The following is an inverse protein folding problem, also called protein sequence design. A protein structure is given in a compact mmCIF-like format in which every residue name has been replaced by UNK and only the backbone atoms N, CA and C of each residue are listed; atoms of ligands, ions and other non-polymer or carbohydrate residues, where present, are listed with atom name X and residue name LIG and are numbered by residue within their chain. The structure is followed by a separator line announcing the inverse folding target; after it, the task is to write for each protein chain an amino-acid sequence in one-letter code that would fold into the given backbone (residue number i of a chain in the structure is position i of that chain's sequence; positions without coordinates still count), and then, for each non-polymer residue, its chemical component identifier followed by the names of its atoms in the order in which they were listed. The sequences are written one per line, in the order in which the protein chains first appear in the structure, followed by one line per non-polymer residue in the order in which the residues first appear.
data_IF_960640126054
#
_entry.id   IF_960640126054
#
_cell.length_a   1.000
_cell.length_b   1.000
_cell.length_c   1.000
_cell.angle_alpha   90.00
_cell.angle_beta   90.00
_cell.angle_gamma   90.00
#
_symmetry.space_group_name_H-M   'P 1'
#
loop_
_entity.id
_entity.type
_entity.pdbx_description
1 polymer ?
#
# COMPACT_ATOMS: atom_id res chain seq x y z
N UNK A 1 52.24 -12.24 -32.31
CA UNK A 1 52.29 -13.56 -32.07
C UNK A 1 50.48 -13.54 -31.96
N UNK A 2 50.36 -13.79 -33.14
CA UNK A 2 48.62 -14.12 -33.22
C UNK A 2 48.15 -15.72 -33.00
N UNK A 3 48.04 -15.73 -32.18
CA UNK A 3 47.32 -17.23 -31.66
C UNK A 3 46.73 -17.90 -33.09
N UNK A 4 47.04 -19.10 -33.05
CA UNK A 4 45.85 -19.92 -34.52
C UNK A 4 45.12 -19.54 -34.13
N UNK A 5 44.03 -19.26 -35.28
CA UNK A 5 42.42 -19.18 -35.67
C UNK A 5 41.18 -20.60 -35.07
N UNK A 6 42.43 -21.83 -35.12
CA UNK A 6 41.70 -22.94 -34.66
C UNK A 6 41.03 -22.96 -33.25
N UNK A 7 42.03 -21.99 -32.05
CA UNK A 7 41.29 -21.78 -30.78
C UNK A 7 40.30 -21.14 -30.38
N UNK A 8 40.19 -20.24 -31.08
CA UNK A 8 39.10 -18.85 -30.39
C UNK A 8 37.64 -19.71 -30.24
N UNK A 9 37.48 -20.38 -30.88
CA UNK A 9 35.96 -21.23 -30.76
C UNK A 9 36.05 -22.20 -29.23
N UNK A 10 37.26 -22.59 -28.83
CA UNK A 10 37.21 -23.39 -27.75
C UNK A 10 37.32 -22.57 -26.47
N UNK A 11 38.80 -21.41 -26.97
CA UNK A 11 38.25 -20.52 -25.64
C UNK A 11 36.84 -19.49 -25.20
N UNK A 12 36.13 -19.35 -26.00
CA UNK A 12 35.02 -18.72 -26.81
C UNK A 12 33.82 -19.42 -25.37
N UNK A 13 34.03 -20.49 -26.25
CA UNK A 13 32.78 -21.79 -25.08
C UNK A 13 33.26 -21.71 -23.98
N UNK A 14 34.51 -21.66 -23.38
CA UNK A 14 34.97 -21.95 -21.80
C UNK A 14 34.41 -20.97 -21.34
N UNK A 15 34.62 -19.91 -21.72
CA UNK A 15 34.90 -18.30 -21.31
C UNK A 15 32.97 -18.06 -20.93
N UNK A 16 32.24 -19.02 -21.90
CA UNK A 16 30.56 -19.04 -21.94
C UNK A 16 30.27 -20.11 -20.73
N UNK A 17 30.78 -21.09 -20.80
CA UNK A 17 30.53 -22.19 -19.62
C UNK A 17 30.45 -21.74 -18.66
N UNK A 18 31.93 -21.11 -18.37
CA UNK A 18 32.35 -20.67 -17.08
C UNK A 18 31.45 -19.16 -16.55
N UNK A 19 30.96 -18.13 -17.53
CA UNK A 19 30.10 -17.19 -17.19
C UNK A 19 28.53 -17.96 -16.64
N UNK A 20 28.14 -18.87 -17.57
CA UNK A 20 27.05 -19.92 -17.40
C UNK A 20 27.13 -20.81 -16.13
N UNK A 21 28.09 -20.84 -15.31
CA UNK A 21 28.13 -21.63 -14.44
C UNK A 21 28.02 -20.56 -13.15
N UNK A 22 28.58 -19.46 -13.10
CA UNK A 22 28.46 -18.38 -11.97
C UNK A 22 27.38 -17.56 -12.39
N UNK A 23 26.31 -17.28 -13.26
CA UNK A 23 24.93 -17.12 -13.83
C UNK A 23 24.01 -18.36 -12.71
N UNK A 24 23.98 -18.92 -12.92
CA UNK A 24 23.53 -20.48 -12.38
C UNK A 24 23.81 -20.37 -10.62
N UNK A 25 25.23 -20.45 -10.33
CA UNK A 25 24.94 -20.52 -9.03
C UNK A 25 24.68 -18.90 -8.40
N UNK A 26 24.69 -17.93 -8.95
CA UNK A 26 24.05 -16.50 -8.13
C UNK A 26 22.59 -16.93 -8.33
N UNK A 27 22.11 -17.30 -9.14
CA UNK A 27 20.65 -17.81 -9.53
C UNK A 27 20.29 -18.82 -8.36
N UNK A 28 21.23 -19.80 -8.25
CA UNK A 28 20.54 -20.75 -7.03
C UNK A 28 21.21 -20.46 -5.21
N UNK A 29 21.87 -19.51 -5.16
CA UNK A 29 22.27 -18.84 -3.95
C UNK A 29 20.89 -17.86 -3.59
N UNK A 30 20.61 -17.09 -4.68
CA UNK A 30 19.72 -16.04 -4.55
C UNK A 30 17.80 -17.06 -4.40
N UNK A 31 17.72 -17.86 -4.99
CA UNK A 31 16.70 -18.67 -4.53
C UNK A 31 16.75 -19.12 -3.31
N UNK A 32 18.21 -19.39 -2.45
CA UNK A 32 18.11 -20.18 -1.82
C UNK A 32 17.91 -19.11 -0.61
N UNK A 33 18.12 -17.86 -0.68
CA UNK A 33 18.44 -16.62 0.15
C UNK A 33 16.85 -16.33 0.33
N UNK A 34 16.44 -16.47 -1.12
CA UNK A 34 14.64 -15.96 -0.88
C UNK A 34 14.02 -17.03 -0.27
N UNK A 35 14.33 -18.32 -0.07
CA UNK A 35 13.73 -19.32 0.66
C UNK A 35 13.92 -19.64 2.26
N UNK A 36 15.05 -18.90 2.34
CA UNK A 36 15.32 -18.92 4.31
C UNK A 36 15.50 -17.55 4.39
N UNK A 37 15.02 -16.15 3.98
CA UNK A 37 15.05 -14.89 4.54
C UNK A 37 13.89 -15.24 5.44
N UNK A 38 12.56 -15.79 4.59
CA UNK A 38 10.88 -15.45 5.62
C UNK A 38 10.80 -16.57 6.99
N UNK A 39 12.14 -17.36 7.23
CA UNK A 39 12.18 -18.06 8.59
C UNK A 39 13.28 -17.49 9.41
N UNK A 40 14.27 -16.63 8.39
CA UNK A 40 15.16 -16.62 9.34
C UNK A 40 15.09 -14.63 10.18
N UNK A 41 13.86 -13.96 9.30
CA UNK A 41 14.08 -12.60 10.04
C UNK A 41 12.75 -12.75 11.29
N UNK A 42 11.78 -13.36 11.40
CA UNK A 42 10.97 -13.71 12.45
C UNK A 42 11.78 -14.43 13.58
N UNK A 43 12.90 -15.08 13.02
CA UNK A 43 13.77 -15.87 14.09
C UNK A 43 14.52 -15.00 15.20
N UNK A 44 15.18 -14.06 13.88
CA UNK A 44 16.22 -12.78 14.98
C UNK A 44 15.31 -12.08 15.49
N UNK A 45 13.69 -11.42 14.75
CA UNK A 45 13.41 -10.88 15.70
C UNK A 45 12.63 -11.49 17.02
N UNK A 46 12.35 -12.48 17.11
CA UNK A 46 12.32 -13.46 18.36
C UNK A 46 13.26 -13.29 19.02
N UNK A 47 14.96 -13.65 18.87
CA UNK A 47 16.13 -13.93 19.33
C UNK A 47 15.90 -12.01 20.10
N UNK A 48 15.90 -11.61 19.23
CA UNK A 48 16.11 -9.71 19.35
C UNK A 48 14.77 -9.28 20.72
N UNK A 49 14.28 -9.45 20.73
CA UNK A 49 12.78 -9.67 21.83
C UNK A 49 12.80 -10.11 23.13
N UNK A 50 13.44 -11.40 23.10
CA UNK A 50 13.98 -11.98 24.02
C UNK A 50 15.68 -11.24 24.52
N UNK A 51 16.04 -10.54 23.90
CA UNK A 51 17.77 -9.95 24.56
C UNK A 51 17.65 -8.43 24.78
N UNK A 52 16.49 -7.75 24.42
CA UNK A 52 16.22 -6.78 24.52
C UNK A 52 14.40 -6.22 24.89
N UNK A 53 13.99 -6.85 25.66
CA UNK A 53 12.45 -6.63 26.40
C UNK A 53 12.09 -6.07 26.75
N UNK A 54 13.12 -4.37 27.09
CA UNK A 54 12.23 -3.34 27.65
C UNK A 54 12.33 -2.38 26.54
N UNK A 55 13.27 -2.42 24.90
CA UNK A 55 13.23 -1.85 23.97
C UNK A 55 12.06 -2.52 23.35
N UNK A 56 11.63 -3.70 23.17
CA UNK A 56 11.09 -3.99 22.55
C UNK A 56 9.46 -3.92 23.27
N UNK A 57 9.31 -3.94 24.68
CA UNK A 57 7.71 -3.82 25.45
C UNK A 57 7.13 -2.09 24.45
N UNK A 58 8.64 -1.11 25.17
CA UNK A 58 8.41 0.01 24.70
C UNK A 58 8.07 0.39 23.08
N UNK A 59 8.74 -0.67 22.50
CA UNK A 59 7.97 -0.54 20.92
C UNK A 59 6.48 -0.46 20.45
N UNK A 60 6.40 -1.93 21.12
CA UNK A 60 5.05 -2.54 21.29
C UNK A 60 4.16 -1.38 21.90
N UNK A 61 4.46 -1.49 23.24
CA UNK A 61 3.59 -0.27 23.75
C UNK A 61 3.16 0.64 23.08
N UNK A 62 4.09 1.15 22.06
CA UNK A 62 3.83 3.00 21.15
C UNK A 62 3.23 2.49 20.04
N UNK A 63 3.37 1.48 19.24
CA UNK A 63 2.40 0.84 18.03
C UNK A 63 1.12 0.91 18.89
N UNK A 64 0.98 0.08 19.89
CA UNK A 64 -0.20 0.12 19.98
C UNK A 64 -1.29 1.05 20.23
N UNK A 65 -0.49 1.82 21.20
CA UNK A 65 -1.17 3.16 21.30
C UNK A 65 -1.45 3.94 20.44
N UNK A 66 -0.42 3.98 19.42
CA UNK A 66 -0.87 4.56 17.62
C UNK A 66 -1.96 4.07 17.21
N UNK A 67 -2.10 2.60 17.29
CA UNK A 67 -2.93 2.19 16.44
C UNK A 67 -4.44 2.13 17.32
N UNK A 68 -4.45 2.20 18.93
CA UNK A 68 -5.82 2.29 19.47
C UNK A 68 -6.13 3.62 19.43
N UNK A 69 -5.50 4.35 19.60
CA UNK A 69 -5.99 6.27 20.06
C UNK A 69 -6.07 7.01 18.53
N UNK A 70 -5.39 6.64 17.51
CA UNK A 70 -5.21 7.45 16.21
C UNK A 70 -6.14 6.72 15.13
N UNK A 71 -5.66 5.10 14.70
CA UNK A 71 -5.81 4.79 13.65
C UNK A 71 -7.17 3.99 13.53
N UNK A 72 -7.80 3.14 14.80
CA UNK A 72 -8.78 2.40 15.17
C UNK A 72 -10.09 3.40 15.18
N UNK A 73 -10.19 4.89 15.19
CA UNK A 73 -11.09 5.88 15.56
C UNK A 73 -11.51 6.23 14.21
N UNK A 74 -10.13 6.68 13.32
CA UNK A 74 -9.82 6.98 12.47
C UNK A 74 -10.69 6.15 10.98
N UNK A 75 -10.18 4.99 11.17
CA UNK A 75 -10.67 3.79 9.74
C UNK A 75 -11.78 2.83 10.52
N UNK A 76 -11.98 2.88 11.60
CA UNK A 76 -13.24 2.08 11.87
C UNK A 76 -14.27 2.84 11.67
N UNK A 77 -15.09 3.31 12.10
CA UNK A 77 -16.27 3.85 11.16
C UNK A 77 -16.66 3.56 9.44
N UNK A 78 -15.50 4.58 8.91
CA UNK A 78 -15.23 4.37 7.56
C UNK A 78 -15.18 3.24 7.12
N UNK A 79 -14.63 2.07 7.39
CA UNK A 79 -14.62 0.62 7.04
C UNK A 79 -15.72 0.37 7.31
N UNK A 80 -16.43 0.24 8.34
CA UNK A 80 -18.25 -0.35 9.03
C UNK A 80 -18.87 -0.17 7.35
N UNK A 81 -19.28 1.29 7.37
CA UNK A 81 -19.57 2.31 6.55
C UNK A 81 -19.18 1.70 4.93
N UNK A 82 -18.26 1.60 4.51
CA UNK A 82 -17.35 0.98 3.23
C UNK A 82 -18.42 -0.13 3.14
N UNK A 83 -18.22 -1.05 4.10
CA UNK A 83 -18.76 -2.65 4.16
C UNK A 83 -20.04 -2.58 3.53
N UNK A 84 -20.90 -1.91 4.66
CA UNK A 84 -22.35 -1.69 4.39
C UNK A 84 -22.74 -0.96 3.25
N UNK A 85 -21.86 -0.63 2.48
CA UNK A 85 -21.94 0.08 1.35
C UNK A 85 -22.38 -1.01 -0.04
N UNK A 86 -20.84 -1.56 0.58
CA UNK A 86 -20.91 -3.09 -0.33
C UNK A 86 -21.82 -4.17 -0.37
N UNK A 87 -22.15 -4.32 0.61
CA UNK A 87 -22.81 -5.91 1.04
C UNK A 87 -24.35 -5.05 0.69
N UNK A 88 -24.76 -3.95 0.23
CA UNK A 88 -26.09 -3.11 -0.09
C UNK A 88 -26.21 -3.08 -1.92
N UNK A 89 -25.52 -3.59 -2.50
CA UNK A 89 -25.31 -3.47 -3.19
C UNK A 89 -25.23 -2.09 -4.07
N UNK A 90 -25.42 -1.14 -3.48
CA UNK A 90 -25.33 0.43 -4.29
C UNK A 90 -23.88 0.58 -5.27
N UNK A 91 -22.97 -0.30 -5.60
CA UNK A 91 -22.34 -0.38 -6.52
C UNK A 91 -22.98 -0.98 -7.85
N UNK A 92 -23.86 -1.93 -7.56
CA UNK A 92 -24.79 -2.44 -8.96
C UNK A 92 -25.31 -1.12 -9.44
N UNK A 93 -26.05 -0.16 -8.93
CA UNK A 93 -26.30 1.23 -9.86
C UNK A 93 -25.16 1.81 -10.88
N UNK A 94 -23.68 1.62 -10.56
CA UNK A 94 -22.97 2.15 -10.82
C UNK A 94 -22.12 0.87 -11.88
N UNK A 95 -22.16 -0.14 -12.00
CA UNK A 95 -22.26 -1.44 -13.07
C UNK A 95 -22.34 -0.81 -14.57
N UNK A 96 -23.49 -0.26 -14.91
CA UNK A 96 -24.22 -0.10 -15.67
C UNK A 96 -23.53 1.50 -16.58
N UNK A 97 -22.74 2.41 -15.78
CA UNK A 97 -21.59 3.37 -16.40
C UNK A 97 -20.78 3.49 -16.82
N UNK A 98 -20.47 2.29 -17.09
CA UNK A 98 -18.61 2.25 -18.25
C UNK A 98 -18.63 2.09 -19.51
N UNK A 99 -19.56 2.97 -20.00
CA UNK A 99 -19.83 3.16 -21.31
C UNK A 99 -19.96 4.29 -21.56
N UNK A 100 -20.06 5.26 -20.29
CA UNK A 100 -20.17 6.85 -20.24
C UNK A 100 -19.29 7.55 -20.91
N UNK A 101 -19.02 8.37 -21.73
CA UNK A 101 -17.71 9.25 -21.87
C UNK A 101 -16.67 9.76 -20.58
N UNK A 102 -17.32 9.42 -19.82
CA UNK A 102 -16.44 9.51 -18.18
C UNK A 102 -15.64 8.25 -18.04
N UNK A 103 -16.27 7.19 -18.13
CA UNK A 103 -15.86 5.71 -18.43
C UNK A 103 -14.67 5.49 -19.19
N UNK A 104 -14.83 6.60 -20.53
CA UNK A 104 -13.66 6.53 -21.31
C UNK A 104 -12.43 6.98 -21.02
N UNK A 105 -12.90 8.42 -20.48
CA UNK A 105 -11.61 9.21 -20.19
C UNK A 105 -11.11 9.12 -18.92
N UNK A 106 -11.86 8.20 -17.98
CA UNK A 106 -11.05 8.04 -16.91
C UNK A 106 -10.22 6.47 -16.95
N UNK A 107 -10.35 5.60 -18.07
CA UNK A 107 -10.07 4.79 -17.93
C UNK A 107 -11.01 3.53 -16.82
N UNK A 108 -11.62 4.02 -16.15
CA UNK A 108 -12.80 3.25 -15.11
C UNK A 108 -13.69 2.64 -15.37
N UNK A 109 -14.47 1.81 -14.80
CA UNK A 109 -15.82 1.23 -14.92
C UNK A 109 -16.89 1.95 -13.55
N UNK A 110 -17.65 2.27 -14.24
CA UNK A 110 -18.52 2.45 -12.59
C UNK A 110 -18.30 1.62 -11.24
N UNK A 111 -17.40 0.21 -11.19
CA UNK A 111 -17.23 -0.28 -10.34
C UNK A 111 -15.74 0.43 -9.69
N UNK A 112 -14.72 0.87 -11.00
CA UNK A 112 -13.71 1.24 -10.75
C UNK A 112 -13.61 2.25 -9.60
N UNK A 113 -14.84 2.93 -10.55
CA UNK A 113 -14.56 4.50 -9.86
C UNK A 113 -15.34 4.35 -8.33
N UNK A 114 -16.03 3.18 -7.95
CA UNK A 114 -16.92 3.13 -6.57
C UNK A 114 -15.62 2.74 -6.07
N UNK A 115 -14.03 1.90 -6.51
CA UNK A 115 -13.30 1.57 -5.44
C UNK A 115 -12.40 2.77 -5.67
N UNK A 116 -11.99 3.70 -6.60
CA UNK A 116 -11.17 4.81 -6.38
C UNK A 116 -11.49 5.77 -5.36
N UNK A 117 -13.24 5.87 -5.03
CA UNK A 117 -13.55 6.55 -4.11
C UNK A 117 -13.46 6.16 -3.02
N UNK A 118 -13.89 4.65 -2.31
CA UNK A 118 -13.83 4.61 -1.26
C UNK A 118 -12.00 4.08 -1.16
N UNK A 119 -11.33 3.97 -2.25
CA UNK A 119 -10.08 3.68 -1.56
C UNK A 119 -9.12 5.15 -0.92
N UNK A 120 -9.73 6.28 -1.78
CA UNK A 120 -9.17 7.33 -0.70
C UNK A 120 -9.79 7.93 0.05
N UNK A 121 -11.06 7.86 0.24
CA UNK A 121 -11.63 8.55 1.70
C UNK A 121 -11.37 7.39 2.71
N UNK A 122 -11.39 6.19 2.65
CA UNK A 122 -11.20 4.83 3.86
C UNK A 122 -9.56 4.89 4.22
N UNK A 123 -9.02 5.09 3.10
CA UNK A 123 -7.31 4.89 3.22
C UNK A 123 -7.10 3.72 2.95
N UNK A 124 -5.43 3.32 3.06
CA UNK A 124 -5.25 2.12 3.09
C UNK A 124 -5.33 1.16 4.48
N UNK A 125 -5.86 -0.32 4.30
CA UNK A 125 -5.57 -1.07 2.94
C UNK A 125 -6.96 -0.94 2.07
N UNK A 126 -8.02 -0.41 2.98
CA UNK A 126 -8.92 -0.37 1.96
C UNK A 126 -9.52 -0.48 0.36
N UNK A 127 -8.56 0.46 -0.50
CA UNK A 127 -8.20 0.28 -1.62
C UNK A 127 -7.71 -1.20 -2.11
N UNK A 128 -6.99 -1.45 -1.61
CA UNK A 128 -6.33 -2.76 -1.97
C UNK A 128 -7.47 -3.94 -1.37
N UNK A 129 -7.99 -4.00 -0.68
CA UNK A 129 -9.08 -5.05 -0.13
C UNK A 129 -10.63 -4.69 -1.37
N UNK A 130 -11.40 -3.77 -1.53
CA UNK A 130 -11.72 -3.32 -2.59
C UNK A 130 -11.50 -3.73 -3.84
N UNK A 131 -10.12 -3.60 -4.15
CA UNK A 131 -9.49 -4.32 -5.31
C UNK A 131 -9.53 -5.89 -5.66
N UNK A 132 -9.44 -6.23 -4.44
CA UNK A 132 -9.50 -8.04 -4.56
C UNK A 132 -11.18 -8.13 -4.43
N UNK A 133 -11.80 -8.09 -3.64
CA UNK A 133 -13.39 -8.58 -3.48
C UNK A 133 -13.97 -8.33 -5.07
N UNK A 134 -13.96 -7.00 -5.96
CA UNK A 134 -14.30 -7.01 -6.84
C UNK A 134 -13.86 -7.40 -8.20
N UNK A 135 -12.31 -7.74 -7.72
CA UNK A 135 -11.31 -8.49 -8.89
C UNK A 135 -12.15 -10.12 -8.85
N UNK A 136 -12.32 -10.78 -7.46
CA UNK A 136 -12.49 -12.15 -6.68
C UNK A 136 -13.94 -12.45 -7.69
N UNK A 137 -14.74 -11.13 -7.45
CA UNK A 137 -16.30 -11.36 -7.87
C UNK A 137 -16.46 -10.91 -9.49
N UNK A 138 -15.56 -10.76 -10.23
CA UNK A 138 -15.34 -10.80 -11.66
C UNK A 138 -15.77 -9.33 -12.36
N UNK A 139 -15.84 -8.21 -11.12
CA UNK A 139 -16.70 -7.01 -11.43
C UNK A 139 -15.88 -6.17 -12.17
N UNK A 140 -14.29 -6.27 -11.83
CA UNK A 140 -13.38 -5.40 -12.74
C UNK A 140 -12.53 -6.67 -13.11
N UNK A 141 -11.92 -5.87 -14.30
CA UNK A 141 -10.40 -6.55 -14.90
C UNK A 141 -9.27 -6.80 -14.00
N UNK A 142 -8.02 -7.33 -14.62
CA UNK A 142 -7.50 -7.41 -13.59
C UNK A 142 -6.41 -6.23 -14.68
N UNK A 143 -6.55 -5.58 -15.74
CA UNK A 143 -6.08 -4.79 -16.25
C UNK A 143 -6.29 -3.69 -15.00
N UNK A 144 -7.65 -2.87 -14.82
CA UNK A 144 -8.21 -2.16 -14.30
C UNK A 144 -8.02 -2.49 -12.85
N UNK A 145 -8.04 -3.30 -11.81
CA UNK A 145 -7.41 -4.26 -10.83
C UNK A 145 -6.20 -3.49 -10.59
N UNK A 146 -5.13 -3.36 -11.44
CA UNK A 146 -3.73 -3.01 -11.97
C UNK A 146 -3.89 -1.71 -11.49
N UNK A 147 -4.58 -1.49 -12.63
CA UNK A 147 -4.79 0.54 -12.52
C UNK A 147 -4.83 1.14 -11.40
N UNK A 148 -6.35 0.45 -10.76
CA UNK A 148 -6.63 0.90 -9.33
C UNK A 148 -5.53 1.03 -8.56
N UNK A 149 -4.64 0.11 -8.35
CA UNK A 149 -3.71 -0.08 -7.25
C UNK A 149 -2.66 1.09 -7.39
N UNK A 150 -2.58 1.39 -8.62
CA UNK A 150 -1.14 2.62 -8.94
C UNK A 150 -2.17 3.96 -7.59
N UNK A 151 -3.14 4.21 -7.91
CA UNK A 151 -3.87 5.76 -6.80
C UNK A 151 -4.90 5.59 -5.64
N UNK A 152 -5.25 4.19 -5.86
CA UNK A 152 -6.60 3.96 -4.70
C UNK A 152 -6.14 4.02 -3.42
N UNK A 153 -4.37 3.25 -3.33
CA UNK A 153 -4.00 2.99 -1.89
C UNK A 153 -3.35 4.32 -1.06
N UNK A 154 -4.13 5.02 -0.46
CA UNK A 154 -3.95 6.53 -0.16
C UNK A 154 -3.98 6.53 1.75
N UNK A 155 -3.80 7.13 2.08
CA UNK A 155 -3.65 7.76 3.53
C UNK A 155 -5.06 8.03 3.59
N UNK A 156 -5.82 8.05 4.72
CA UNK A 156 -7.02 8.25 4.07
C UNK A 156 -7.26 10.43 4.67
N UNK A 157 -8.24 10.67 3.88
CA UNK A 157 -7.95 12.50 4.35
C UNK A 157 -7.81 12.50 6.11
N UNK A 158 -8.86 12.15 6.73
CA UNK A 158 -9.48 12.13 8.18
C UNK A 158 -7.55 12.19 8.74
N UNK A 159 -6.72 11.20 8.73
CA UNK A 159 -5.08 10.77 8.95
C UNK A 159 -4.87 12.11 9.14
N UNK A 160 -4.45 11.98 7.18
CA UNK A 160 -3.93 13.70 6.53
C UNK A 160 -3.63 14.67 8.06
N UNK A 161 -5.22 15.34 7.60
CA UNK A 161 -5.77 16.40 7.89
C UNK A 161 -5.59 16.39 9.78
N UNK A 162 -6.30 15.66 10.28
CA UNK A 162 -6.03 15.84 11.80
C UNK A 162 -5.24 15.31 12.46
N UNK A 163 -4.46 13.91 12.03
CA UNK A 163 -3.29 13.34 12.59
C UNK A 163 -1.95 13.89 12.23
N UNK A 164 -1.57 14.13 10.84
CA UNK A 164 -0.21 14.64 10.24
C UNK A 164 -0.45 16.27 10.55
N UNK A 165 -1.07 16.61 9.44
CA UNK A 165 -1.14 18.60 9.56
C UNK A 165 -1.54 19.35 10.28
N UNK A 166 -2.44 18.86 11.46
CA UNK A 166 -3.17 19.84 12.14
C UNK A 166 -2.19 19.91 13.43
N UNK A 167 -1.60 19.49 13.65
CA UNK A 167 -0.35 19.56 15.44
C UNK A 167 0.78 20.03 14.45
N UNK A 168 0.85 20.08 13.34
CA UNK A 168 2.69 20.39 12.75
C UNK A 168 2.45 21.71 11.82
N UNK A 169 1.29 21.85 11.40
CA UNK A 169 1.04 23.49 10.68
C UNK A 169 -0.02 24.04 11.20
N UNK A 170 0.06 25.06 11.92
CA UNK A 170 -1.22 25.46 12.94
C UNK A 170 -1.62 26.47 11.60
N UNK A 171 -0.35 26.77 10.82
CA UNK A 171 -0.77 28.09 9.40
C UNK A 171 -1.75 27.73 8.77
N UNK A 172 -2.82 27.70 8.50
CA UNK A 172 -4.25 27.33 7.48
C UNK A 172 -3.49 27.17 6.15
N UNK A 173 -2.14 28.01 5.92
CA UNK A 173 -1.65 28.23 4.46
C UNK A 173 -1.25 27.23 3.96
N UNK A 174 -0.37 27.02 4.72
CA UNK A 174 1.07 25.22 4.80
C UNK A 174 -0.03 24.34 5.14
N UNK A 175 -1.02 23.86 6.19
CA UNK A 175 -1.72 22.78 5.57
C UNK A 175 -2.58 22.71 4.67
N UNK A 176 -2.85 23.70 3.65
CA UNK A 176 -3.69 23.63 2.07
C UNK A 176 -2.79 23.10 1.36
N UNK A 177 -0.86 23.99 1.32
CA UNK A 177 -0.12 23.28 0.38
C UNK A 177 0.15 21.27 0.39
N UNK A 178 0.21 21.37 1.77
CA UNK A 178 0.76 20.04 1.95
C UNK A 178 -0.81 19.78 1.49
N UNK A 179 -1.53 19.26 1.72
CA UNK A 179 -2.80 18.27 0.99
C UNK A 179 -2.92 18.53 -0.38
N UNK A 180 -2.63 19.78 -0.99
CA UNK A 180 -2.86 20.19 -2.51
C UNK A 180 -1.59 19.12 -3.13
N UNK A 181 -0.43 19.41 -2.46
CA UNK A 181 0.33 18.19 -3.42
C UNK A 181 0.57 17.16 -2.99
N UNK A 182 0.09 16.98 -1.93
CA UNK A 182 -0.30 15.35 -1.64
C UNK A 182 -1.24 14.89 -2.58
N UNK A 183 -2.58 15.31 -3.14
CA UNK A 183 -3.53 14.99 -3.85
C UNK A 183 -3.04 14.86 -5.30
N UNK A 184 -2.41 16.53 -6.09
CA UNK A 184 -2.28 16.83 -6.95
C UNK A 184 -1.12 15.20 -7.36
N UNK A 185 0.07 14.49 -6.71
CA UNK A 185 0.72 13.83 -7.07
C UNK A 185 -0.13 12.58 -7.21
N UNK A 186 -1.71 12.40 -6.30
CA UNK A 186 -2.05 11.23 -6.80
C UNK A 186 -2.98 11.14 -8.23
N UNK A 187 -3.16 12.32 -8.73
CA UNK A 187 -3.79 13.18 -9.60
C UNK A 187 -2.88 12.75 -10.85
N UNK A 188 -1.44 12.76 -10.82
CA UNK A 188 -0.55 12.69 -11.94
C UNK A 188 -0.34 11.18 -12.08
N UNK A 189 -0.19 10.38 -10.56
CA UNK A 189 0.04 8.96 -10.89
C UNK A 189 -1.48 8.22 -11.63
N UNK A 190 -2.36 8.63 -11.09
CA UNK A 190 -3.56 8.07 -12.21
C UNK A 190 -4.02 9.03 -13.48
N UNK A 191 -3.04 10.08 -13.73
CA UNK A 191 -2.99 10.47 -15.31
C UNK A 191 -1.99 9.83 -16.17
N UNK A 192 -0.75 9.26 -15.48
CA UNK A 192 0.59 8.77 -16.00
C UNK A 192 0.14 7.50 -16.02
N UNK A 193 -0.54 6.58 -14.85
CA UNK A 193 -0.85 5.33 -15.20
C UNK A 193 -1.89 5.08 -16.27
N UNK A 194 -2.81 6.29 -16.47
CA UNK A 194 -4.00 5.89 -18.08
C UNK A 194 -3.47 5.21 -19.00
N UNK A 195 -1.45 5.75 -19.19
CA UNK A 195 -0.83 5.73 -20.33
C UNK A 195 -0.54 4.25 -20.56
N UNK A 196 0.08 4.15 -19.13
CA UNK A 196 0.82 2.48 -19.02
C UNK A 196 -0.36 1.63 -19.11
N UNK A 197 -1.49 1.76 -18.13
CA UNK A 197 -2.65 0.63 -17.99
C UNK A 197 -4.07 1.40 -19.55
N UNK A 198 -3.58 0.93 -20.47
CA UNK A 198 -4.96 1.33 -21.84
C UNK A 198 -6.17 0.63 -20.99
N UNK A 199 -7.18 1.14 -21.20
CA UNK A 199 -8.61 0.94 -21.36
C UNK A 199 -8.85 -0.03 -22.27
N UNK A 200 -8.52 -1.81 -21.90
CA UNK A 200 -9.60 -2.67 -23.05
C UNK A 200 -11.37 -2.56 -22.11
N UNK A 201 -11.74 -2.08 -22.97
CA UNK A 201 -13.53 -2.24 -22.66
C UNK A 201 -14.01 -3.25 -22.86
N UNK A 202 -13.47 -4.42 -22.27
CA UNK A 202 -14.21 -5.84 -22.71
C UNK A 202 -14.69 -6.19 -21.19
N UNK A 203 -15.76 -6.60 -20.98
CA UNK A 203 -15.95 -7.84 -19.77
C UNK A 203 -14.76 -8.99 -19.64
N UNK A 204 -14.67 -8.95 -18.09
CA UNK A 204 -13.65 -9.88 -17.79
C UNK A 204 -13.94 -11.41 -18.14
N UNK A 205 -13.37 -11.75 -20.01
CA UNK A 205 -13.61 -12.88 -20.44
C UNK A 205 -12.32 -14.13 -19.44
N UNK A 206 -13.21 -14.80 -19.16
CA UNK A 206 -12.85 -16.13 -18.37
C UNK A 206 -11.07 -16.75 -18.56
N UNK A 207 -10.26 -16.45 -17.56
CA UNK A 207 -9.10 -17.12 -17.37
C UNK A 207 -8.67 -16.91 -16.28
N UNK A 208 -9.60 -17.25 -15.07
CA UNK A 208 -9.18 -17.26 -14.09
C UNK A 208 -8.92 -19.23 -13.76
N UNK A 209 -8.00 -19.88 -14.06
CA UNK A 209 -7.89 -21.05 -13.21
C UNK A 209 -7.20 -20.91 -12.38
N UNK A 210 -7.93 -21.39 -11.47
CA UNK A 210 -7.73 -21.22 -9.58
C UNK A 210 -9.00 -21.56 -8.92
N UNK A 211 -10.08 -21.13 -9.29
CA UNK A 211 -10.86 -21.25 -8.29
C UNK A 211 -12.26 -22.33 -8.34
N UNK A 212 -12.33 -23.04 -8.10
CA UNK A 212 -13.49 -23.98 -7.82
C UNK A 212 -15.10 -23.61 -8.21
N UNK A 213 -15.81 -23.60 -9.68
CA UNK A 213 -16.67 -23.63 -9.34
C UNK A 213 -17.93 -23.12 -8.51
N UNK A 214 -17.61 -24.46 -7.74
CA UNK A 214 -18.53 -24.36 -6.84
C UNK A 214 -18.84 -23.20 -5.79
N UNK A 215 -17.61 -22.60 -5.40
CA UNK A 215 -17.77 -21.49 -4.36
C UNK A 215 -18.38 -20.32 -4.76
N UNK A 216 -18.38 -19.96 -6.34
CA UNK A 216 -18.60 -18.71 -7.06
C UNK A 216 -20.26 -19.01 -6.84
N UNK A 217 -20.68 -20.26 -7.17
CA UNK A 217 -22.43 -20.67 -7.30
C UNK A 217 -23.27 -20.54 -6.35
N UNK A 218 -22.38 -20.46 -4.83
CA UNK A 218 -23.13 -20.88 -3.63
C UNK A 218 -23.02 -18.46 -3.12
N UNK A 219 -21.99 -17.94 -3.62
CA UNK A 219 -22.05 -16.52 -3.20
C UNK A 219 -23.04 -15.86 -4.25
N UNK A 220 -22.87 -16.21 -5.62
CA UNK A 220 -23.85 -15.73 -6.42
C UNK A 220 -25.81 -15.78 -5.96
N UNK A 221 -25.81 -17.64 -5.38
CA UNK A 221 -27.46 -17.71 -5.59
C UNK A 221 -27.84 -16.89 -3.63
N UNK A 222 -26.84 -16.70 -3.06
CA UNK A 222 -26.67 -15.89 -1.66
C UNK A 222 -27.07 -14.25 -2.03
N UNK A 223 -27.10 -14.02 -3.25
CA UNK A 223 -26.43 -12.55 -3.17
C UNK A 223 -28.07 -12.18 -3.86
N UNK A 224 -28.36 -13.42 -4.80
CA UNK A 224 -29.78 -12.96 -5.25
C UNK A 224 -31.50 -13.11 -4.69
N UNK A 225 -31.06 -13.91 -3.34
CA UNK A 225 -32.26 -13.91 -2.75
C UNK A 225 -32.13 -13.46 -1.08
N UNK A 226 -31.52 -12.67 -0.86
CA UNK A 226 -31.43 -12.20 0.22
C UNK A 226 -32.01 -10.67 0.39
N UNK A 227 -32.96 -10.77 0.59
CA UNK A 227 -33.73 -8.75 0.97
C UNK A 227 -32.75 -8.49 1.98
N UNK A 228 -32.38 -7.15 1.86
CA UNK A 228 -31.19 -6.09 2.39
C UNK A 228 -31.93 -6.52 4.06
N UNK A 229 -31.52 -7.07 5.18
CA UNK A 229 -32.11 -6.96 6.34
C UNK A 229 -30.27 -6.03 7.02
N UNK A 230 -31.12 -4.84 6.98
CA UNK A 230 -30.32 -4.02 7.59
C UNK A 230 -29.14 -4.36 9.09
N UNK A 231 -29.51 -4.85 9.90
CA UNK A 231 -29.18 -5.22 11.42
C UNK A 231 -28.26 -6.48 10.80
N UNK A 232 -28.55 -7.37 9.92
CA UNK A 232 -27.43 -8.96 9.96
C UNK A 232 -26.11 -8.22 8.95
N UNK A 233 -26.39 -6.77 8.14
CA UNK A 233 -25.45 -6.89 7.01
C UNK A 233 -24.96 -5.98 7.74
N UNK A 234 -25.34 -4.97 8.93
CA UNK A 234 -24.22 -4.38 9.69
C UNK A 234 -23.78 -4.97 10.73
N UNK A 235 -24.21 -5.70 11.50
CA UNK A 235 -23.35 -7.06 12.30
C UNK A 235 -21.99 -7.94 11.43
N UNK A 236 -22.58 -7.76 10.09
CA UNK A 236 -21.31 -8.74 9.37
C UNK A 236 -20.34 -7.30 8.95
N UNK A 237 -20.95 -6.53 8.62
CA UNK A 237 -19.99 -5.16 8.35
C UNK A 237 -19.15 -4.60 9.28
N UNK A 238 -19.88 -4.89 11.01
CA UNK A 238 -18.69 -4.46 11.73
C UNK A 238 -17.31 -5.76 12.27
N UNK A 239 -17.56 -6.76 12.21
CA UNK A 239 -17.06 -8.16 12.34
C UNK A 239 -16.02 -8.27 11.24
N UNK A 240 -16.39 -7.86 9.77
CA UNK A 240 -15.72 -7.82 9.08
C UNK A 240 -14.48 -6.30 8.85
N UNK A 241 -15.29 -5.15 9.27
CA UNK A 241 -14.05 -4.42 9.47
C UNK A 241 -13.17 -4.61 10.86
N UNK A 242 -13.40 -5.55 11.83
CA UNK A 242 -12.68 -5.29 13.11
C UNK A 242 -11.68 -6.62 12.71
N UNK A 243 -11.89 -7.35 11.89
CA UNK A 243 -10.98 -8.64 11.75
C UNK A 243 -9.49 -7.71 10.75
N UNK A 244 -9.93 -6.73 9.91
CA UNK A 244 -9.24 -6.27 9.10
C UNK A 244 -8.35 -5.14 9.48
N UNK A 245 -9.13 -4.49 11.11
CA UNK A 245 -8.49 -3.41 11.58
C UNK A 245 -7.48 -4.13 12.76
N UNK A 246 -7.71 -5.65 13.13
CA UNK A 246 -6.76 -6.57 13.81
C UNK A 246 -5.92 -7.05 13.29
N UNK A 247 -5.95 -7.28 12.01
CA UNK A 247 -4.59 -7.28 10.95
C UNK A 247 -3.97 -5.92 10.56
N UNK A 248 -4.44 -4.41 10.42
CA UNK A 248 -3.48 -3.69 10.61
C UNK A 248 -2.90 -3.17 12.04
N UNK A 249 -3.53 -2.82 13.04
CA UNK A 249 -2.81 -3.40 14.30
C UNK A 249 -1.33 -4.52 14.24
N UNK A 250 -1.80 -5.17 13.96
CA UNK A 250 -0.91 -6.59 13.83
C UNK A 250 0.52 -6.31 13.88
N UNK A 251 0.45 -5.88 11.93
CA UNK A 251 1.43 -4.98 11.41
C UNK A 251 1.85 -3.60 11.61
N UNK A 252 1.06 -2.81 12.71
CA UNK A 252 1.68 -1.55 12.71
C UNK A 252 2.45 -2.29 14.09
N UNK A 253 2.40 -2.69 15.18
CA UNK A 253 3.15 -3.24 16.54
C UNK A 253 3.90 -4.03 15.89
N UNK A 254 4.14 -4.58 14.90
CA UNK A 254 5.47 -5.36 14.70
C UNK A 254 6.59 -4.63 14.09
N UNK A 255 5.93 -3.81 13.09
CA UNK A 255 6.89 -3.04 12.42
C UNK A 255 7.37 -1.64 13.32
N UNK A 256 6.45 -1.28 14.64
CA UNK A 256 6.97 -0.28 15.97
C UNK A 256 8.15 -1.08 16.64
N UNK A 257 8.16 -2.41 16.66
CA UNK A 257 8.99 -3.08 17.51
C UNK A 257 9.97 -3.33 16.60
N UNK A 258 10.10 -3.35 15.26
CA UNK A 258 11.56 -3.36 14.44
C UNK A 258 11.92 -2.12 14.26
N UNK A 259 11.02 -1.01 14.40
CA UNK A 259 11.78 0.19 14.04
C UNK A 259 12.55 0.70 15.51
N UNK A 260 12.20 -0.19 17.14
CA UNK A 260 12.45 0.62 18.21
C UNK A 260 14.20 -0.70 18.13
N UNK A 261 13.79 -1.81 17.83
CA UNK A 261 15.23 -2.77 17.64
C UNK A 261 16.02 -1.69 16.64
N UNK A 262 15.82 -1.45 15.30
CA UNK A 262 16.93 -0.62 15.01
C UNK A 262 17.59 0.49 15.28
N UNK A 263 16.74 1.58 15.83
CA UNK A 263 16.84 2.71 16.83
C UNK A 263 18.11 2.49 17.64
N UNK A 264 17.76 0.89 18.19
CA UNK A 264 18.54 0.77 19.42
C UNK A 264 19.83 0.42 19.08
N UNK A 265 20.41 -0.70 17.61
CA UNK A 265 21.39 -0.93 16.84
C UNK A 265 22.07 0.12 16.17
N UNK A 266 21.46 1.04 15.81
CA UNK A 266 22.03 2.09 14.80
C UNK A 266 22.23 3.46 15.41
N UNK A 267 23.56 4.42 15.51
CA UNK A 267 23.11 5.39 16.42
C UNK A 267 23.10 6.38 15.09
N UNK A 268 21.69 6.97 15.13
CA UNK A 268 21.26 8.56 14.25
C UNK A 268 21.37 8.97 14.78
N UNK A 269 21.30 10.41 14.15
CA UNK A 269 20.31 11.91 14.47
C UNK A 269 18.92 11.85 14.99
N UNK A 270 18.56 12.36 15.36
CA UNK A 270 17.10 12.39 15.67
C UNK A 270 16.16 12.52 14.44
N UNK A 271 16.56 13.11 13.29
CA UNK A 271 15.98 13.53 12.30
C UNK A 271 16.14 12.16 11.16
N UNK A 272 17.48 11.29 11.11
CA UNK A 272 17.42 10.40 10.37
C UNK A 272 16.81 9.19 10.84
N UNK A 273 16.56 9.07 12.37
CA UNK A 273 16.03 8.03 13.36
C UNK A 273 14.57 8.23 13.14
N UNK A 274 13.93 9.23 12.77
CA UNK A 274 12.22 9.39 12.60
C UNK A 274 11.98 9.22 10.56
N UNK A 275 12.93 9.67 9.94
CA UNK A 275 13.15 8.88 8.72
C UNK A 275 12.79 7.45 8.57
N UNK A 276 14.23 7.12 9.22
CA UNK A 276 13.92 5.66 9.38
C UNK A 276 13.09 4.89 9.81
N UNK A 277 12.27 5.23 10.94
CA UNK A 277 11.28 4.83 11.40
C UNK A 277 9.95 5.05 10.72
N UNK A 278 9.76 6.00 9.95
CA UNK A 278 8.80 6.40 9.16
C UNK A 278 8.93 5.72 7.72
N UNK A 279 9.80 5.37 7.14
CA UNK A 279 9.96 4.18 6.11
C UNK A 279 9.53 2.87 6.57
N UNK A 280 9.79 2.21 7.81
CA UNK A 280 9.23 1.06 8.53
C UNK A 280 7.50 1.53 8.79
N UNK A 281 7.17 2.23 10.04
CA UNK A 281 6.08 2.46 10.31
C UNK A 281 5.89 3.98 10.66
N UNK A 282 4.58 4.07 9.58
CA UNK A 282 4.58 5.51 9.20
C UNK A 282 4.04 6.14 10.27
N UNK A 283 2.95 5.81 11.15
CA UNK A 283 2.17 6.84 12.39
C UNK A 283 3.10 7.17 13.64
N UNK A 284 4.15 5.92 13.60
CA UNK A 284 5.48 6.22 14.86
C UNK A 284 6.24 7.24 14.32
N UNK A 285 7.05 7.33 12.85
CA UNK A 285 7.95 7.84 12.29
C UNK A 285 7.64 9.31 12.49
N UNK A 286 5.99 9.56 11.67
CA UNK A 286 5.66 10.91 12.18
C UNK A 286 5.40 11.19 13.31
N UNK A 287 5.43 10.52 14.22
CA UNK A 287 5.19 10.89 16.19
C UNK A 287 6.70 11.48 16.27
N UNK A 288 7.58 11.19 16.05
CA UNK A 288 8.76 11.39 16.34
C UNK A 288 9.45 12.51 15.53
N UNK A 289 9.06 12.62 14.28
CA UNK A 289 9.48 13.81 13.07
C UNK A 289 9.11 15.19 13.93
N UNK A 290 7.88 14.77 14.74
CA UNK A 290 6.79 15.75 14.84
C UNK A 290 7.86 16.86 16.29
N UNK A 291 8.65 16.20 16.68
CA UNK A 291 9.88 16.63 18.03
C UNK A 291 10.82 16.74 17.31
N UNK A 292 10.79 16.72 16.31
CA UNK A 292 12.45 17.22 15.72
C UNK A 292 12.67 18.41 15.84
N UNK A 293 13.54 19.24 15.92
CA UNK A 293 13.96 20.12 15.37
C UNK A 293 14.63 20.69 13.30
N UNK A 294 13.88 21.08 13.02
CA UNK A 294 13.49 21.35 11.63
C UNK A 294 13.24 22.54 10.86
N UNK A 295 13.36 23.57 9.88
CA UNK A 295 12.74 24.56 9.58
C UNK A 295 11.57 23.85 9.13
N UNK A 296 10.66 24.66 9.13
CA UNK A 296 9.06 24.18 8.95
C UNK A 296 8.69 23.71 7.43
N UNK A 297 9.33 24.10 6.13
CA UNK A 297 9.32 23.84 4.80
C UNK A 297 10.03 22.70 4.51
N UNK A 298 10.96 22.57 5.06
CA UNK A 298 11.75 21.71 5.17
C UNK A 298 11.31 19.96 5.69
N UNK A 299 10.37 20.09 6.58
CA UNK A 299 9.87 19.17 7.47
C UNK A 299 8.36 18.95 6.68
N UNK A 300 7.77 19.97 6.12
CA UNK A 300 6.49 19.77 5.22
C UNK A 300 6.61 18.88 4.40
N UNK A 301 8.24 19.04 3.36
CA UNK A 301 8.33 18.06 1.84
C UNK A 301 8.93 17.05 2.69
N UNK A 302 9.51 16.63 3.83
CA UNK A 302 10.30 15.38 4.30
C UNK A 302 8.51 14.67 5.11
N UNK A 303 8.09 14.97 5.47
CA UNK A 303 6.49 14.77 6.13
C UNK A 303 5.55 14.03 5.53
N UNK A 304 6.06 15.14 4.37
CA UNK A 304 4.57 14.63 2.95
C UNK A 304 5.15 13.40 2.20
N UNK A 305 6.27 13.95 1.88
CA UNK A 305 6.85 12.61 1.26
C UNK A 305 6.87 11.35 1.66
N UNK A 306 6.95 11.24 2.92
CA UNK A 306 6.64 10.20 3.69
C UNK A 306 5.28 9.42 4.07
N UNK A 307 4.56 10.11 4.45
CA UNK A 307 2.85 9.93 4.20
C UNK A 307 2.52 9.31 2.57
N UNK A 308 3.55 10.18 1.61
CA UNK A 308 3.14 9.40 0.55
C UNK A 308 3.31 7.73 0.07
N UNK A 309 4.60 7.95 0.57
CA UNK A 309 5.21 6.45 0.70
C UNK A 309 4.24 5.58 1.67
N UNK A 310 3.93 5.85 2.84
CA UNK A 310 2.79 5.33 3.61
C UNK A 310 3.76 4.31 4.38
N UNK A 311 5.12 3.50 4.39
CA UNK A 311 5.53 3.04 5.03
C UNK A 311 5.84 1.32 4.71
N UNK A 312 6.53 0.71 4.87
CA UNK A 312 6.72 -0.87 4.16
C UNK A 312 5.48 -1.33 5.37
N UNK A 313 5.37 -1.14 6.71
CA UNK A 313 3.99 -1.73 7.34
C UNK A 313 2.23 -1.36 6.15
N UNK A 314 2.31 -0.45 6.10
CA UNK A 314 1.23 -0.20 4.57
C UNK A 314 1.42 -0.67 3.55
N UNK A 315 2.70 -1.35 2.81
CA UNK A 315 2.67 -1.99 1.98
C UNK A 315 2.28 -3.58 1.99
N UNK A 316 3.27 -4.19 3.32
CA UNK A 316 2.88 -5.45 3.60
C UNK A 316 0.92 -5.50 3.96
N UNK A 317 0.28 -4.71 4.74
CA UNK A 317 -1.07 -4.56 4.67
C UNK A 317 -2.03 -4.93 3.24
N UNK A 318 -1.34 -3.69 2.81
CA UNK A 318 -2.03 -4.19 0.99
C UNK A 318 -1.43 -5.48 0.31
N UNK A 319 0.02 -5.99 0.69
CA UNK A 319 0.19 -7.50 0.37
C UNK A 319 -0.97 -8.57 0.96
N UNK A 320 -1.37 -8.23 2.28
CA UNK A 320 -1.77 -9.41 2.84
C UNK A 320 -2.86 -8.99 2.57
N UNK A 321 -4.13 -8.59 1.95
CA UNK A 321 -5.20 -7.94 1.51
C UNK A 321 -5.25 -8.85 -0.39
N UNK A 322 -3.95 -8.44 -0.72
CA UNK A 322 -4.01 -9.12 -2.40
C UNK A 322 -4.01 -10.53 -1.91
N UNK A 323 -3.92 -11.24 -0.88
CA UNK A 323 -3.42 -12.51 -0.91
C UNK A 323 -4.49 -13.40 -1.92
N UNK A 324 -4.14 -14.32 -2.91
CA UNK A 324 -5.05 -15.17 -3.39
C UNK A 324 -5.48 -14.79 -5.14
N UNK A 325 -4.94 -13.71 -5.15
CA UNK A 325 -5.03 -12.76 -6.89
C UNK A 325 -3.18 -13.03 -6.90
N UNK A 326 -3.38 -12.91 -8.26
CA UNK A 326 -2.01 -12.60 -9.47
C UNK A 326 -1.57 -11.12 -9.33
N UNK A 327 -2.22 -10.32 -8.65
CA UNK A 327 -1.68 -9.23 -8.49
C UNK A 327 -0.47 -8.42 -8.52
N UNK A 328 0.30 -7.81 -9.06
CA UNK A 328 1.68 -7.55 -8.72
C UNK A 328 1.97 -6.56 -7.46
N UNK A 329 2.26 -7.00 -6.53
CA UNK A 329 2.60 -5.95 -5.78
C UNK A 329 3.60 -4.92 -5.44
N UNK A 330 4.49 -5.33 -6.64
CA UNK A 330 5.71 -4.53 -6.93
C UNK A 330 5.37 -3.48 -7.54
N UNK A 331 4.24 -3.43 -8.12
CA UNK A 331 3.67 -2.40 -8.71
C UNK A 331 3.47 -1.02 -7.24
N UNK A 332 2.55 -1.75 -6.78
CA UNK A 332 2.17 -0.72 -5.70
C UNK A 332 3.64 -0.54 -4.95
N UNK A 333 4.51 -0.85 -4.57
CA UNK A 333 6.15 -0.38 -4.04
C UNK A 333 6.26 0.48 -5.06
N UNK A 334 6.63 0.76 -6.71
CA UNK A 334 7.11 1.54 -7.20
C UNK A 334 5.96 2.59 -7.55
N UNK A 335 4.78 2.26 -7.50
CA UNK A 335 3.77 3.28 -7.23
C UNK A 335 4.01 4.78 -6.28
N UNK A 336 4.28 4.03 -5.42
CA UNK A 336 4.48 4.58 -3.66
C UNK A 336 6.08 5.14 -3.71
N UNK A 337 6.54 4.72 -4.08
CA UNK A 337 8.32 5.28 -3.95
C UNK A 337 7.92 6.41 -5.11
N UNK A 338 7.52 6.52 -6.27
CA UNK A 338 7.04 7.59 -7.25
C UNK A 338 6.06 8.82 -6.68
N UNK A 339 5.23 8.40 -5.77
CA UNK A 339 4.43 9.14 -5.24
C UNK A 339 5.15 9.82 -4.20
N UNK A 340 5.79 9.36 -3.30
CA UNK A 340 6.57 9.88 -2.51
C UNK A 340 8.02 11.00 -3.06
N UNK A 341 8.12 10.81 -4.24
CA UNK A 341 9.02 12.12 -5.21
C UNK A 341 8.18 12.73 -5.50
N UNK A 342 7.04 12.64 -6.29
CA UNK A 342 6.29 13.50 -6.95
C UNK A 342 5.54 14.47 -5.37
N UNK A 343 5.03 14.16 -4.63
CA UNK A 343 4.99 15.30 -3.32
C UNK A 343 5.77 15.74 -3.05
N UNK A 344 7.05 15.72 -2.47
CA UNK A 344 8.21 15.80 -1.96
C UNK A 344 8.56 17.56 -3.17
N UNK A 345 8.81 16.94 -4.24
CA UNK A 345 8.90 17.84 -5.57
C UNK A 345 7.85 18.67 -5.07
N UNK A 346 6.47 18.32 -5.48
CA UNK A 346 5.45 19.41 -5.92
C UNK A 346 5.20 20.00 -4.49
N UNK A 347 5.26 19.93 -3.17
CA UNK A 347 5.35 20.25 -1.83
C UNK A 347 6.70 21.46 -1.95
N UNK A 348 7.66 21.12 -2.30
CA UNK A 348 8.98 22.29 -2.58
C UNK A 348 8.84 23.19 -3.25
N UNK A 349 8.20 22.95 -5.01
CA UNK A 349 7.63 24.18 -5.67
C UNK A 349 6.87 25.21 -5.04
N UNK A 350 5.73 24.32 -4.14
CA UNK A 350 4.18 25.01 -3.81
C UNK A 350 5.26 25.97 -2.98
N UNK A 351 5.77 25.57 -1.73
CA UNK A 351 6.72 26.57 -0.92
C UNK A 351 7.22 27.11 -1.92
N UNK A 352 8.23 27.44 -2.71
CA UNK A 352 8.94 28.44 -3.54
C UNK A 352 7.74 29.50 -4.20
N UNK A 353 6.57 29.21 -4.10
CA UNK A 353 5.47 30.04 -5.23
C UNK A 353 4.57 30.74 -3.83
N UNK A 354 4.48 30.78 -2.98
CA UNK A 354 3.29 30.73 -2.42
C UNK A 354 3.97 31.61 -0.80
N UNK A 355 5.44 31.23 -0.72
CA UNK A 355 6.09 31.68 0.45
C UNK A 355 7.19 32.48 0.18
#
# INVERSE_FOLDING_TARGET
MLLPRSLEPFFIKQIMDYLALRVHTYKTKTVIMKKKLPVLLPLLLLIFLLLFPQTSLKGAKNGLLLWFNQVLPALWPCMILSQLCLNSGIWKKAEGSGDSEIGRLSHLSGCGWYIALLGLLCGIPMGAKMVHDFLVRRKITEYEARFLLIFCNQLSPAFLIEFVFADLFPEPGMRRIMVLSYYMSVFLLWFVGRWIFPFKGQMPLLSAQGYTSSELDCTEKKEASQTFCLSENLDTSIMNSLDTLMRIGGYILLFSVLAAVLQSLIHLSAVESGILVALLEITTGIGQLKLCTMPAHLKGIVINSLCAFGGMSSLMQVTSMLKGTELPVHLCFIAKASQAVLTGLLTGLFFLFVL
#
